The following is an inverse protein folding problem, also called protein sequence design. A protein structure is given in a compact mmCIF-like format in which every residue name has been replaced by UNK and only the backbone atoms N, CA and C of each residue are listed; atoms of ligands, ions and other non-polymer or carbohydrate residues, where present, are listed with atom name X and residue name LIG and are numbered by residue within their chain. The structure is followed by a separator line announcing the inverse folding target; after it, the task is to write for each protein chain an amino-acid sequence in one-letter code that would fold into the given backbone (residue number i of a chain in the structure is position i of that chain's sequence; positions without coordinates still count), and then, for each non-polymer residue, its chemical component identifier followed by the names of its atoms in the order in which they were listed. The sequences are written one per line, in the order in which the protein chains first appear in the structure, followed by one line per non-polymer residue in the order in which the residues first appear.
data_IF_217492239424
#
_entry.id   IF_217492239424
#
_cell.length_a   1.000
_cell.length_b   1.000
_cell.length_c   1.000
_cell.angle_alpha   90.00
_cell.angle_beta   90.00
_cell.angle_gamma   90.00
#
_symmetry.space_group_name_H-M   'P 1'
#
loop_
_entity.id
_entity.type
_entity.pdbx_description
1 polymer ?
#
# COMPACT_ATOMS: atom_id res chain seq x y z
N UNK A 1 -6.97 -3.12 -6.65
CA UNK A 1 -8.16 -3.54 -5.86
C UNK A 1 -8.01 -4.81 -5.14
N UNK A 2 -8.20 -5.92 -5.86
CA UNK A 2 -7.86 -7.24 -5.54
C UNK A 2 -6.56 -7.40 -4.65
N UNK A 3 -5.64 -7.10 -5.25
CA UNK A 3 -4.80 -7.39 -4.26
C UNK A 3 -4.46 -7.14 -2.61
N UNK A 4 -5.03 -5.58 -2.93
CA UNK A 4 -5.17 -5.09 -1.67
C UNK A 4 -5.83 -5.75 -0.85
N UNK A 5 -6.90 -5.81 -1.25
CA UNK A 5 -8.05 -6.69 -0.73
C UNK A 5 -8.29 -7.95 0.01
N UNK A 6 -6.79 -9.05 -0.80
CA UNK A 6 -6.40 -9.89 -0.43
C UNK A 6 -5.70 -9.83 0.97
N UNK A 7 -4.83 -8.91 0.64
CA UNK A 7 -3.29 -8.20 1.82
C UNK A 7 -4.57 -7.80 2.85
N UNK A 8 -5.44 -7.09 3.16
CA UNK A 8 -6.73 -6.89 3.99
C UNK A 8 -7.39 -7.93 4.75
N UNK A 9 -7.64 -8.79 3.77
CA UNK A 9 -8.40 -9.73 4.09
C UNK A 9 -7.09 -10.54 5.28
N UNK A 10 -5.80 -11.16 4.99
CA UNK A 10 -5.09 -12.08 5.65
C UNK A 10 -4.98 -10.93 6.74
N UNK A 11 -4.57 -9.94 6.82
CA UNK A 11 -4.10 -8.93 8.34
C UNK A 11 -5.47 -9.12 8.92
N UNK A 12 -6.56 -8.63 8.55
CA UNK A 12 -7.97 -8.98 9.18
C UNK A 12 -8.12 -10.20 10.25
N UNK A 13 -8.11 -11.33 8.71
CA UNK A 13 -8.19 -12.49 9.15
C UNK A 13 -7.17 -12.93 10.00
N UNK A 14 -6.24 -12.79 10.54
CA UNK A 14 -4.87 -13.25 11.77
C UNK A 14 -5.21 -11.96 12.55
N UNK A 15 -5.77 -10.81 12.63
CA UNK A 15 -6.21 -10.33 13.94
C UNK A 15 -7.29 -10.74 14.67
N UNK A 16 -8.24 -10.67 13.74
CA UNK A 16 -9.42 -11.20 14.32
C UNK A 16 -10.13 -12.77 14.43
N UNK A 17 -9.55 -13.38 13.97
CA UNK A 17 -9.65 -15.13 13.80
C UNK A 17 -11.10 -15.25 12.85
N UNK A 18 -11.02 -14.17 12.04
CA UNK A 18 -12.53 -14.76 10.66
C UNK A 18 -11.95 -14.79 9.73
N UNK A 19 -13.24 -16.00 9.02
CA UNK A 19 -12.46 -15.95 7.48
C UNK A 19 -12.04 -15.13 6.48
N UNK A 20 -11.54 -15.28 5.78
CA UNK A 20 -10.74 -14.19 4.79
C UNK A 20 -11.71 -13.47 4.18
N UNK A 21 -13.05 -14.51 3.46
CA UNK A 21 -14.08 -13.37 3.10
C UNK A 21 -14.88 -12.51 3.24
N UNK A 22 -15.40 -12.85 4.90
CA UNK A 22 -15.70 -11.67 5.50
C UNK A 22 -15.01 -10.80 6.20
N UNK A 23 -13.91 -10.60 6.20
CA UNK A 23 -12.75 -9.81 6.19
C UNK A 23 -12.71 -8.85 4.69
N UNK A 24 -12.91 -9.71 3.85
CA UNK A 24 -13.30 -8.98 2.99
C UNK A 24 -14.06 -7.90 2.02
N UNK A 25 -15.15 -8.72 2.46
CA UNK A 25 -16.63 -8.18 2.70
C UNK A 25 -16.57 -7.07 3.50
N UNK A 26 -16.23 -7.12 4.88
CA UNK A 26 -16.40 -5.97 5.41
C UNK A 26 -15.27 -4.74 4.92
N UNK A 27 -14.29 -4.69 4.94
CA UNK A 27 -13.58 -4.08 3.90
C UNK A 27 -13.67 -3.31 2.55
N UNK A 28 -14.68 -3.62 2.21
CA UNK A 28 -15.44 -3.12 0.93
C UNK A 28 -16.32 -2.39 1.52
N UNK A 29 -17.28 -2.99 2.22
CA UNK A 29 -18.30 -2.31 2.89
C UNK A 29 -18.17 -0.75 3.40
N UNK A 30 -16.97 -1.24 4.44
CA UNK A 30 -16.62 -0.01 5.22
C UNK A 30 -15.50 1.19 4.25
N UNK A 31 -15.05 0.63 3.24
CA UNK A 31 -14.32 1.36 2.55
C UNK A 31 -14.97 2.28 1.08
N UNK A 32 -16.04 1.18 1.02
CA UNK A 32 -16.80 2.19 0.21
C UNK A 32 -17.79 3.36 1.00
N UNK A 33 -18.58 2.97 2.21
CA UNK A 33 -18.95 4.09 3.04
C UNK A 33 -18.20 5.22 2.96
N UNK A 34 -16.92 5.13 3.42
CA UNK A 34 -15.96 6.01 3.46
C UNK A 34 -15.90 6.75 1.79
N UNK A 35 -15.29 6.14 0.86
CA UNK A 35 -15.87 6.95 -0.39
C UNK A 35 -16.94 7.55 -0.62
N UNK A 36 -17.97 6.75 -0.22
CA UNK A 36 -19.12 7.56 -0.54
C UNK A 36 -19.54 9.07 0.52
N UNK A 37 -19.11 8.68 1.43
CA UNK A 37 -19.12 10.14 2.09
C UNK A 37 -18.50 10.94 2.38
N UNK A 38 -16.89 11.07 2.02
CA UNK A 38 -15.78 11.87 2.11
C UNK A 38 -15.54 12.12 0.69
N UNK A 39 -15.70 11.58 -0.55
CA UNK A 39 -15.10 11.17 -1.65
C UNK A 39 -13.85 11.67 -1.62
N UNK A 40 -12.75 12.32 -2.86
CA UNK A 40 -11.43 12.04 -3.29
C UNK A 40 -10.46 13.27 -2.19
N UNK A 41 -11.28 14.59 -1.65
CA UNK A 41 -10.65 15.22 -0.94
C UNK A 41 -10.95 14.63 0.54
N UNK A 42 -11.84 13.78 1.22
CA UNK A 42 -11.61 12.98 2.05
C UNK A 42 -10.28 12.00 2.29
N UNK A 43 -10.26 11.15 1.31
CA UNK A 43 -9.55 10.43 1.03
C UNK A 43 -7.77 10.94 0.93
N UNK A 44 -7.84 11.95 0.04
CA UNK A 44 -6.63 12.66 -0.16
C UNK A 44 -6.03 13.12 1.50
N UNK A 45 -6.96 14.09 1.96
CA UNK A 45 -6.61 14.24 3.55
C UNK A 45 -5.87 13.30 4.47
N UNK A 46 -6.82 12.14 4.46
CA UNK A 46 -6.61 11.33 5.12
C UNK A 46 -5.00 10.20 5.07
N UNK A 47 -4.78 10.15 3.81
CA UNK A 47 -3.28 9.80 3.25
C UNK A 47 -2.27 10.38 3.81
N UNK A 48 -2.74 11.45 3.93
CA UNK A 48 -0.97 12.46 4.02
C UNK A 48 -0.50 12.09 5.45
N UNK A 49 -2.23 12.12 6.49
CA UNK A 49 -1.91 11.67 8.18
C UNK A 49 -1.68 10.41 8.26
N UNK A 50 -2.07 9.15 7.45
CA UNK A 50 -1.54 8.15 7.46
C UNK A 50 -0.19 7.62 7.33
N UNK A 51 0.19 8.11 6.33
CA UNK A 51 1.51 8.24 5.80
C UNK A 51 2.67 8.47 6.87
N UNK A 52 2.33 9.63 7.39
CA UNK A 52 3.11 9.92 8.40
C UNK A 52 3.53 9.29 9.67
N UNK A 53 2.02 8.76 9.79
CA UNK A 53 2.14 7.51 10.80
C UNK A 53 2.56 6.37 10.40
N UNK A 54 2.38 5.91 9.17
CA UNK A 54 2.76 4.63 8.64
C UNK A 54 4.46 5.04 8.33
N UNK A 55 4.91 5.59 7.97
CA UNK A 55 6.79 6.52 8.01
C UNK A 55 7.34 5.89 9.78
N UNK A 56 6.40 6.94 10.85
CA UNK A 56 6.91 6.84 11.88
C UNK A 56 6.86 5.29 12.60
N UNK A 57 5.35 4.58 12.02
CA UNK A 57 5.62 3.30 13.08
C UNK A 57 6.74 2.26 12.60
N UNK A 58 6.99 2.12 11.18
CA UNK A 58 7.77 1.70 10.45
C UNK A 58 9.04 1.47 10.65
N UNK A 59 9.57 3.48 10.90
CA UNK A 59 10.65 3.52 11.55
C UNK A 59 11.34 3.13 12.85
N UNK A 60 10.34 3.11 13.43
CA UNK A 60 10.52 2.41 15.03
C UNK A 60 10.69 0.18 14.89
N UNK A 61 9.83 -0.12 14.22
CA UNK A 61 9.64 -1.01 13.96
C UNK A 61 11.29 -1.62 13.24
N UNK A 62 11.69 -0.69 12.44
CA UNK A 62 12.67 -1.11 12.11
C UNK A 62 13.96 -0.81 13.06
N UNK A 63 14.20 0.07 13.97
CA UNK A 63 15.00 0.33 15.02
C UNK A 63 14.90 -0.58 15.87
N UNK A 64 13.60 -0.80 16.94
CA UNK A 64 13.51 -1.92 17.34
C UNK A 64 14.28 -3.24 16.84
N UNK A 65 13.64 -3.43 15.99
CA UNK A 65 14.12 -4.76 15.25
C UNK A 65 15.92 -4.93 15.08
N UNK A 66 16.35 -4.02 14.52
CA UNK A 66 17.79 -3.49 14.24
C UNK A 66 18.46 -4.40 15.64
N UNK A 67 17.60 -3.33 16.44
CA UNK A 67 18.73 -3.60 18.14
C UNK A 67 18.69 -5.24 18.45
N UNK A 68 17.31 -5.42 18.19
CA UNK A 68 16.98 -7.58 18.47
C UNK A 68 18.36 -8.22 17.83
N UNK A 69 17.89 -7.66 16.67
CA UNK A 69 19.09 -8.62 15.73
C UNK A 69 20.16 -8.42 15.59
N UNK A 70 20.58 -7.65 17.06
CA UNK A 70 21.74 -7.56 17.14
C UNK A 70 23.19 -6.59 16.35
N UNK A 71 21.95 -5.38 15.60
CA UNK A 71 22.51 -4.39 14.56
C UNK A 71 22.41 -4.39 13.18
N UNK A 72 23.00 -4.06 12.40
CA UNK A 72 23.31 -4.33 10.97
C UNK A 72 23.75 -5.20 10.55
N UNK A 73 25.08 -5.34 11.18
CA UNK A 73 26.45 -5.84 11.02
C UNK A 73 25.86 -7.49 10.96
N UNK A 74 25.23 -8.06 12.17
CA UNK A 74 24.98 -9.16 12.61
C UNK A 74 23.38 -9.86 12.09
N UNK A 75 22.81 -8.77 11.17
CA UNK A 75 21.77 -8.93 10.56
C UNK A 75 22.23 -9.33 8.96
N UNK A 76 23.37 -8.12 8.75
CA UNK A 76 24.10 -8.93 6.90
C UNK A 76 24.87 -10.09 7.36
N UNK A 77 25.29 -10.16 8.46
CA UNK A 77 26.08 -11.93 8.25
C UNK A 77 25.35 -12.95 8.58
N UNK A 78 23.97 -13.08 9.35
CA UNK A 78 22.78 -13.77 9.32
C UNK A 78 22.17 -14.23 8.12
N UNK A 79 22.55 -13.24 6.94
CA UNK A 79 21.75 -13.69 6.36
C UNK A 79 22.39 -13.72 4.75
N UNK A 80 21.71 -14.49 3.53
CA UNK A 80 22.74 -14.88 2.52
C UNK A 80 22.95 -13.30 1.63
N UNK A 81 24.31 -13.40 0.99
CA UNK A 81 24.86 -12.19 0.44
C UNK A 81 23.85 -12.08 -0.84
N UNK A 82 23.06 -12.97 -1.29
CA UNK A 82 22.24 -12.62 -2.62
C UNK A 82 21.51 -11.87 -1.87
N UNK A 83 20.49 -11.67 -0.63
CA UNK A 83 19.43 -10.38 -0.23
C UNK A 83 19.68 -8.82 -0.61
N UNK A 84 21.71 -8.77 -0.70
CA UNK A 84 22.23 -7.48 -0.60
C UNK A 84 22.39 -7.12 -2.10
N UNK A 85 22.15 -8.03 -3.10
CA UNK A 85 22.51 -7.82 -4.05
C UNK A 85 21.61 -6.71 -4.74
N UNK A 86 22.09 -5.71 -5.24
CA UNK A 86 20.72 -5.11 -6.22
C UNK A 86 20.44 -5.78 -7.43
N UNK A 87 21.87 -6.45 -7.74
CA UNK A 87 21.31 -7.37 -9.65
C UNK A 87 21.51 -8.74 -9.15
N UNK A 88 20.47 -9.18 -8.96
CA UNK A 88 20.34 -10.34 -9.10
C UNK A 88 20.92 -10.94 -10.41
N UNK A 89 21.48 -12.04 -11.05
CA UNK A 89 21.99 -13.15 -12.02
C UNK A 89 20.64 -13.57 -12.68
N UNK A 90 20.86 -13.41 -14.13
CA UNK A 90 19.98 -13.31 -15.01
C UNK A 90 19.07 -15.14 -15.00
N UNK A 91 19.69 -16.17 -14.52
CA UNK A 91 19.28 -17.40 -14.10
C UNK A 91 18.39 -17.46 -12.96
N UNK A 92 18.10 -16.23 -12.11
CA UNK A 92 17.30 -16.11 -11.26
C UNK A 92 16.53 -16.84 -11.19
N UNK A 93 15.54 -17.21 -10.32
CA UNK A 93 13.78 -18.06 -11.12
C UNK A 93 12.92 -16.57 -10.55
N UNK A 94 13.41 -15.97 -9.68
CA UNK A 94 12.32 -14.85 -9.26
C UNK A 94 12.42 -13.66 -9.70
N UNK A 95 14.24 -12.78 -10.08
CA UNK A 95 14.40 -11.79 -10.43
C UNK A 95 15.20 -11.59 -11.13
N UNK A 96 15.24 -11.81 -12.17
CA UNK A 96 16.11 -11.58 -13.01
C UNK A 96 16.46 -10.35 -13.29
N UNK A 97 17.90 -9.36 -13.38
CA UNK A 97 18.30 -8.27 -13.41
C UNK A 97 17.79 -8.04 -14.74
N UNK A 98 17.72 -8.54 -15.75
CA UNK A 98 17.69 -7.97 -17.00
C UNK A 98 15.85 -7.97 -17.24
N UNK A 99 14.95 -8.65 -17.13
CA UNK A 99 13.60 -8.87 -17.03
C UNK A 99 13.03 -7.40 -16.33
N UNK A 100 14.45 -7.30 -15.06
CA UNK A 100 13.35 -6.04 -14.68
C UNK A 100 13.93 -5.23 -15.06
N UNK A 101 15.09 -4.70 -15.47
CA UNK A 101 14.92 -3.69 -16.51
C UNK A 101 14.58 -3.49 -17.54
N UNK A 102 13.84 -4.43 -17.85
CA UNK A 102 12.96 -4.09 -19.50
C UNK A 102 11.56 -4.18 -18.74
N UNK A 103 11.21 -5.06 -18.06
CA UNK A 103 9.92 -4.84 -17.51
C UNK A 103 9.47 -3.82 -16.54
N UNK A 104 9.76 -3.72 -15.83
CA UNK A 104 9.56 -2.35 -14.74
C UNK A 104 9.35 -1.25 -15.01
N UNK A 105 10.30 -0.34 -16.27
CA UNK A 105 9.72 0.79 -16.99
C UNK A 105 8.22 0.37 -17.73
N UNK A 106 8.56 -0.28 -17.91
CA UNK A 106 6.55 -0.43 -18.94
C UNK A 106 5.72 -0.72 -17.99
N UNK A 107 5.65 -1.46 -16.53
CA UNK A 107 4.78 -1.38 -15.30
C UNK A 107 4.40 0.00 -14.76
N UNK A 108 5.75 0.58 -14.36
CA UNK A 108 6.00 1.90 -13.85
C UNK A 108 5.19 2.97 -14.60
N UNK A 109 5.29 2.87 -16.37
CA UNK A 109 4.67 3.94 -16.90
C UNK A 109 2.97 3.67 -16.77
N UNK A 110 3.37 2.33 -16.58
CA UNK A 110 1.07 1.83 -16.48
C UNK A 110 0.51 2.35 -14.88
N UNK A 111 1.43 1.98 -14.39
CA UNK A 111 0.84 2.45 -12.76
C UNK A 111 1.35 3.63 -12.50
N UNK A 112 2.04 4.64 -12.84
CA UNK A 112 2.44 5.91 -12.57
C UNK A 112 1.82 7.19 -13.27
N UNK A 113 1.51 6.55 -14.34
CA UNK A 113 0.80 7.83 -15.75
C UNK A 113 -0.11 7.06 -16.22
N UNK A 114 -0.84 6.23 -16.21
CA UNK A 114 -2.33 6.11 -16.89
C UNK A 114 -3.10 5.08 -15.32
N UNK A 115 -2.70 4.72 -15.13
CA UNK A 115 -3.79 3.98 -13.60
C UNK A 115 -4.56 5.28 -13.20
N UNK A 116 -6.19 5.07 -13.32
CA UNK A 116 -7.24 6.20 -12.91
C UNK A 116 -6.83 6.75 -11.15
N UNK A 117 -6.71 5.19 -10.45
CA UNK A 117 -6.51 5.59 -9.06
C UNK A 117 -5.50 6.82 -8.62
N UNK A 118 -3.96 6.51 -9.26
CA UNK A 118 -3.10 7.43 -8.87
C UNK A 118 -2.98 8.89 -10.00
N UNK A 119 -3.45 8.40 -11.02
CA UNK A 119 -3.54 9.87 -11.92
C UNK A 119 -4.79 10.95 -11.14
N UNK A 120 -5.73 10.02 -10.73
CA UNK A 120 -6.95 11.35 -10.24
C UNK A 120 -6.53 12.23 -8.79
N UNK A 121 -5.16 11.73 -8.39
CA UNK A 121 -4.85 12.91 -7.42
C UNK A 121 -3.74 13.50 -7.76
N UNK A 122 -2.89 13.21 -8.45
CA UNK A 122 -2.18 14.51 -9.38
C UNK A 122 -3.36 15.29 -10.15
N UNK A 123 -4.03 15.12 -10.77
CA UNK A 123 -5.09 15.57 -12.00
C UNK A 123 -5.98 17.01 -10.76
N UNK A 124 -6.36 16.47 -9.32
CA UNK A 124 -6.99 17.08 -8.29
C UNK A 124 -6.62 18.13 -8.06
N UNK A 125 -5.30 17.93 -8.10
CA UNK A 125 -3.99 19.43 -7.59
C UNK A 125 -4.39 20.94 -7.80
N UNK A 126 -4.25 21.55 -7.29
CA UNK A 126 -4.88 22.92 -7.31
C UNK A 126 -4.41 23.58 -8.73
N UNK A 127 -3.16 23.65 -9.04
CA UNK A 127 -2.46 24.35 -10.06
C UNK A 127 -1.72 22.88 -10.72
N UNK A 128 -0.93 22.91 -12.35
CA UNK A 128 0.27 21.86 -12.56
C UNK A 128 1.67 22.09 -11.81
N UNK A 129 1.70 22.83 -11.49
CA UNK A 129 3.10 23.36 -10.40
C UNK A 129 3.05 22.86 -9.06
N UNK A 130 1.74 22.50 -8.56
CA UNK A 130 1.84 21.98 -7.12
C UNK A 130 1.72 20.48 -7.97
N UNK A 131 0.60 19.70 -8.70
CA UNK A 131 0.73 18.61 -8.81
C UNK A 131 2.34 17.84 -9.43
N UNK A 132 3.44 18.69 -10.07
CA UNK A 132 4.42 18.47 -10.38
C UNK A 132 5.31 18.05 -8.90
N UNK A 133 5.06 19.34 -8.23
CA UNK A 133 5.82 19.03 -7.07
C UNK A 133 5.32 17.72 -6.42
N UNK A 134 4.04 17.74 -6.22
CA UNK A 134 3.29 16.43 -5.40
C UNK A 134 4.09 15.15 -6.06
N UNK A 135 4.12 14.58 -6.88
CA UNK A 135 4.69 13.59 -7.47
C UNK A 135 5.91 13.62 -7.77
N UNK A 136 6.63 14.74 -7.89
CA UNK A 136 8.39 14.34 -7.15
C UNK A 136 8.31 14.37 -5.98
N UNK A 137 7.85 15.08 -5.15
CA UNK A 137 7.91 14.34 -3.61
C UNK A 137 7.26 12.77 -3.18
N UNK A 138 6.67 12.43 -3.93
CA UNK A 138 6.27 10.97 -3.95
C UNK A 138 7.62 10.42 -4.30
N UNK A 139 8.11 10.37 -5.08
CA UNK A 139 9.22 9.44 -5.92
C UNK A 139 10.26 9.93 -5.04
N UNK A 140 10.50 11.03 -3.94
CA UNK A 140 11.30 11.09 -3.29
C UNK A 140 11.33 10.19 -2.22
N UNK A 141 10.14 10.10 -1.40
CA UNK A 141 9.08 9.02 -0.50
C UNK A 141 9.49 7.54 -0.66
N UNK A 142 9.29 6.97 -2.14
CA UNK A 142 9.64 5.91 -2.82
C UNK A 142 10.87 5.39 -2.10
N UNK A 143 12.03 6.33 -1.97
CA UNK A 143 13.44 5.44 -1.48
C UNK A 143 13.06 5.37 -0.24
N UNK A 144 12.41 5.57 1.18
CA UNK A 144 12.09 4.76 2.14
C UNK A 144 11.45 3.67 2.13
N UNK A 145 10.75 3.48 1.16
CA UNK A 145 10.18 1.95 0.81
C UNK A 145 11.15 0.74 1.16
N UNK A 146 12.39 0.56 0.79
CA UNK A 146 13.37 -0.20 1.25
C UNK A 146 13.97 -0.36 2.40
N UNK A 147 13.93 0.67 3.37
CA UNK A 147 14.46 0.63 4.92
C UNK A 147 13.41 0.47 5.59
N UNK A 148 11.69 1.09 5.30
CA UNK A 148 10.78 0.75 6.20
C UNK A 148 9.53 -0.46 5.82
N UNK A 149 10.02 -1.20 4.21
CA UNK A 149 9.02 -2.14 4.25
C UNK A 149 9.27 -3.23 3.77
N UNK A 150 10.94 -3.09 3.69
CA UNK A 150 11.50 -4.66 2.95
C UNK A 150 12.39 -4.93 3.50
N UNK A 151 13.01 -4.25 4.39
CA UNK A 151 14.25 -4.47 5.86
C UNK A 151 13.58 -4.95 6.82
N UNK A 152 11.75 -4.92 7.65
CA UNK A 152 11.49 -5.89 8.64
C UNK A 152 11.19 -7.15 7.67
N UNK A 153 10.84 -7.25 6.76
CA UNK A 153 10.76 -8.90 6.31
C UNK A 153 12.25 -9.35 6.87
N UNK A 154 13.30 -8.72 6.52
CA UNK A 154 14.60 -9.43 6.53
C UNK A 154 15.02 -10.01 8.09
N UNK A 155 14.37 -8.66 8.69
CA UNK A 155 14.70 -8.48 9.94
C UNK A 155 13.93 -9.55 10.64
N UNK A 156 12.52 -10.20 10.27
CA UNK A 156 11.78 -10.80 10.70
C UNK A 156 12.35 -12.47 10.26
N UNK A 157 12.94 -12.64 9.65
CA UNK A 157 13.42 -13.83 9.19
C UNK A 157 14.13 -14.68 9.65
N UNK A 158 15.29 -13.53 10.00
CA UNK A 158 16.44 -13.25 11.25
C UNK A 158 15.87 -13.50 12.49
N UNK A 159 15.33 -12.68 12.96
CA UNK A 159 14.65 -13.13 14.35
C UNK A 159 13.43 -14.75 14.62
N UNK A 160 12.45 -14.82 13.53
CA UNK A 160 11.96 -16.06 13.55
C UNK A 160 11.99 -16.61 12.59
N UNK A 161 12.90 -17.51 12.23
CA UNK A 161 13.06 -18.26 11.11
C UNK A 161 12.05 -19.19 10.19
N UNK A 162 10.96 -19.50 11.87
CA UNK A 162 9.41 -20.03 11.26
C UNK A 162 8.88 -19.34 10.30
N UNK A 163 9.12 -17.86 10.00
CA UNK A 163 8.66 -16.76 8.95
C UNK A 163 8.52 -17.83 7.97
N UNK A 164 9.72 -18.24 7.63
CA UNK A 164 9.57 -18.96 5.80
C UNK A 164 8.62 -19.50 5.36
N UNK A 165 7.58 -20.17 6.34
CA UNK A 165 6.72 -20.88 6.13
C UNK A 165 4.85 -20.10 5.62
N UNK A 166 5.25 -19.20 5.86
CA UNK A 166 4.33 -17.79 6.19
C UNK A 166 4.70 -16.85 5.57
N UNK A 167 5.59 -16.39 4.94
CA UNK A 167 5.95 -15.11 4.63
C UNK A 167 5.10 -13.95 4.48
N UNK A 168 3.70 -13.83 4.05
CA UNK A 168 2.66 -13.18 4.22
C UNK A 168 2.29 -12.40 5.62
N UNK A 169 2.76 -13.38 6.54
CA UNK A 169 2.37 -13.27 7.82
C UNK A 169 3.89 -12.57 8.46
N UNK A 170 4.73 -11.93 7.99
CA UNK A 170 6.27 -11.67 8.47
C UNK A 170 5.80 -9.75 8.81
N UNK A 171 5.28 -9.51 8.40
CA UNK A 171 5.27 -7.92 9.02
C UNK A 171 4.36 -8.13 10.21
N UNK A 172 3.08 -8.50 10.30
CA UNK A 172 2.24 -8.78 11.44
C UNK A 172 2.99 -9.56 12.29
N UNK A 173 3.69 -10.30 12.48
CA UNK A 173 4.40 -11.33 13.35
C UNK A 173 5.96 -10.75 13.98
N UNK A 174 6.17 -9.91 13.35
CA UNK A 174 7.29 -8.95 13.64
C UNK A 174 6.60 -8.32 14.76
N UNK A 175 5.56 -7.10 14.15
CA UNK A 175 4.89 -6.32 15.14
C UNK A 175 4.65 -6.57 16.59
N UNK A 176 3.79 -7.83 16.33
CA UNK A 176 3.15 -8.50 17.70
C UNK A 176 4.02 -8.88 19.10
N UNK A 177 4.98 -9.42 18.16
CA UNK A 177 6.63 -10.19 19.12
C UNK A 177 7.67 -9.32 19.51
N UNK A 178 7.90 -7.71 18.26
CA UNK A 178 8.36 -6.20 19.25
C UNK A 178 7.90 -5.50 19.77
N UNK A 179 6.94 -5.60 19.62
CA UNK A 179 5.96 -4.04 20.10
C UNK A 179 5.18 -4.51 21.57
N UNK A 180 5.09 -3.83 22.24
CA UNK A 180 3.86 -3.87 23.27
C UNK A 180 2.73 -3.54 22.94
N UNK A 181 1.39 -4.07 23.41
CA UNK A 181 -0.05 -4.18 23.45
C UNK A 181 -0.32 -2.72 22.58
N UNK A 182 -0.11 -1.38 23.31
CA UNK A 182 -0.28 -0.07 22.69
C UNK A 182 0.18 0.08 21.47
N UNK A 183 1.42 0.30 21.38
CA UNK A 183 1.88 0.16 19.77
C UNK A 183 1.27 -0.95 19.00
N UNK A 184 1.10 -2.20 19.24
CA UNK A 184 0.67 -3.29 18.22
C UNK A 184 -0.94 -2.69 17.69
N UNK A 185 -2.00 -1.84 18.84
CA UNK A 185 -3.11 -1.20 18.43
C UNK A 185 -2.66 -0.15 17.59
N UNK A 186 -1.92 0.91 18.00
CA UNK A 186 -1.76 2.03 16.67
C UNK A 186 -0.97 1.37 15.39
N UNK A 187 -0.04 0.53 15.06
CA UNK A 187 0.20 -0.37 13.83
C UNK A 187 -0.80 -0.40 13.35
N UNK A 188 -1.83 -1.79 13.59
CA UNK A 188 -2.94 -2.17 13.37
C UNK A 188 -4.32 -1.45 12.65
N UNK A 189 -4.59 -0.18 13.78
CA UNK A 189 -5.27 1.05 13.26
C UNK A 189 -5.01 1.64 11.82
N UNK A 190 -3.07 2.26 12.05
CA UNK A 190 -2.92 2.16 10.40
C UNK A 190 -2.75 2.03 9.19
N UNK A 191 -2.29 0.48 9.67
CA UNK A 191 -2.32 -0.45 8.48
C UNK A 191 -4.20 -0.37 7.88
N UNK A 192 -5.21 -0.80 8.85
CA UNK A 192 -6.19 -0.75 8.45
C UNK A 192 -6.72 0.48 7.34
N UNK A 193 -6.65 1.31 7.72
CA UNK A 193 -6.91 2.96 7.71
C UNK A 193 -6.16 3.07 6.27
N UNK A 194 -5.06 2.48 6.01
CA UNK A 194 -4.13 2.72 5.28
C UNK A 194 -4.80 1.74 3.75
N UNK A 195 -5.46 0.56 4.65
CA UNK A 195 -6.01 -0.03 3.40
C UNK A 195 -7.25 0.35 2.85
N UNK A 196 -8.18 0.70 3.85
CA UNK A 196 -9.48 1.26 3.41
C UNK A 196 -9.09 3.02 2.88
N UNK A 197 -8.66 3.47 2.94
CA UNK A 197 -7.99 4.95 1.83
C UNK A 197 -7.52 4.04 0.73
N UNK A 198 -6.87 3.18 0.62
CA UNK A 198 -6.86 2.81 -1.22
C UNK A 198 -7.55 1.76 -1.60
N UNK A 199 -8.35 1.13 -1.18
CA UNK A 199 -9.47 0.54 -1.66
C UNK A 199 -10.49 1.35 -1.81
N UNK A 200 -10.97 2.52 -1.05
CA UNK A 200 -11.69 3.86 -0.97
C UNK A 200 -10.82 4.70 -2.32
N UNK A 201 -10.10 4.44 -2.78
CA UNK A 201 -9.42 5.38 -3.75
C UNK A 201 -10.01 4.25 -5.02
N UNK A 202 -9.22 2.92 -5.06
CA UNK A 202 -9.78 2.60 -5.36
C UNK A 202 -11.44 2.20 -7.07
N UNK A 203 -12.37 2.17 -5.69
CA UNK A 203 -13.25 2.66 -5.71
C UNK A 203 -13.82 4.18 -6.36
N UNK A 204 -13.95 4.74 -6.20
CA UNK A 204 -13.97 5.92 -6.41
C UNK A 204 -13.47 6.12 -7.91
N UNK A 205 -12.15 5.83 -8.06
CA UNK A 205 -12.11 5.58 -9.61
C UNK A 205 -12.44 4.93 -10.19
N UNK A 206 -13.12 3.78 -10.04
CA UNK A 206 -14.20 2.90 -10.56
C UNK A 206 -15.15 3.57 -10.84
N UNK A 207 -15.95 3.63 -10.04
CA UNK A 207 -16.95 4.92 -10.30
C UNK A 207 -16.98 6.15 -11.17
N UNK A 208 -15.78 6.88 -10.80
CA UNK A 208 -15.32 7.94 -11.79
C UNK A 208 -15.15 7.09 -13.56
N UNK A 209 -14.81 6.54 -13.71
CA UNK A 209 -14.76 5.74 -15.01
C UNK A 209 -15.92 5.33 -15.62
N UNK A 210 -16.96 4.50 -14.48
CA UNK A 210 -18.09 3.99 -14.80
C UNK A 210 -19.08 5.27 -15.37
N UNK A 211 -18.79 6.45 -14.32
CA UNK A 211 -19.92 7.58 -14.95
C UNK A 211 -19.97 8.32 -15.83
N UNK A 212 -18.23 8.58 -16.36
CA UNK A 212 -18.39 9.74 -17.35
C UNK A 212 -17.83 8.95 -18.27
N UNK A 213 -17.15 7.94 -18.55
CA UNK A 213 -17.37 7.02 -20.16
C UNK A 213 -18.50 5.95 -20.40
N UNK A 214 -19.33 5.83 -19.42
CA UNK A 214 -19.98 4.82 -19.80
C UNK A 214 -21.49 5.50 -19.62
N UNK A 215 -21.86 6.06 -18.64
CA UNK A 215 -23.19 6.41 -18.13
C UNK A 215 -23.37 8.33 -19.23
N UNK A 216 -22.42 8.89 -18.62
CA UNK A 216 -22.75 9.98 -18.87
C UNK A 216 -22.34 9.97 -20.88
N UNK A 217 -21.36 9.59 -21.18
CA UNK A 217 -20.56 9.50 -22.66
C UNK A 217 -21.98 9.12 -23.48
N UNK A 218 -22.34 7.75 -23.04
CA UNK A 218 -23.38 6.56 -23.73
C UNK A 218 -24.95 6.90 -23.60
N UNK A 219 -25.07 6.95 -22.01
CA UNK A 219 -26.49 7.47 -21.81
C UNK A 219 -27.85 8.56 -21.81
N UNK A 220 -26.47 9.43 -21.32
CA UNK A 220 -26.81 10.93 -20.84
C UNK A 220 -25.87 12.30 -21.28
N UNK A 221 -25.80 12.36 -22.47
CA UNK A 221 -24.74 13.40 -22.53
C UNK A 221 -24.93 14.83 -22.04
N UNK A 222 -26.05 15.26 -21.89
CA UNK A 222 -26.70 16.27 -20.93
C UNK A 222 -26.47 15.62 -19.48
N UNK A 223 -26.32 15.13 -18.89
CA UNK A 223 -26.22 15.19 -17.38
C UNK A 223 -25.82 16.38 -17.06
N UNK A 224 -27.07 16.71 -15.68
CA UNK A 224 -26.10 17.82 -15.21
C UNK A 224 -25.51 17.18 -13.64
N UNK A 225 -24.25 18.20 -13.37
CA UNK A 225 -23.53 17.91 -12.14
C UNK A 225 -24.20 16.96 -11.00
N UNK A 226 -25.25 17.34 -10.54
CA UNK A 226 -26.38 16.32 -9.35
C UNK A 226 -26.41 15.18 -9.90
N UNK A 227 -26.63 14.75 -11.23
CA UNK A 227 -26.87 13.24 -11.56
C UNK A 227 -25.44 12.18 -11.70
N UNK A 228 -24.74 13.28 -12.04
CA UNK A 228 -23.03 12.81 -12.20
C UNK A 228 -22.81 12.56 -10.77
N UNK A 229 -22.70 13.38 -9.91
CA UNK A 229 -22.83 13.04 -8.64
C UNK A 229 -23.41 11.92 -7.47
N UNK A 230 -24.65 11.69 -7.88
CA UNK A 230 -25.53 10.94 -7.60
C UNK A 230 -25.27 9.77 -7.99
N UNK A 231 -24.99 9.63 -9.37
CA UNK A 231 -24.46 7.74 -9.77
C UNK A 231 -23.36 7.74 -9.99
N UNK A 232 -22.50 8.57 -9.40
CA UNK A 232 -20.81 8.33 -8.88
C UNK A 232 -20.57 7.81 -7.55
N UNK A 233 -22.16 7.90 -7.07
CA UNK A 233 -22.09 7.47 -5.27
C UNK A 233 -22.96 6.08 -5.30
#
# INVERSE_FOLDING_TARGET
LALTLFAGGILIGQLLGIPMWESVLGLVVISGLFAMAGGLKAIASTNVFQMALLILVSALLVVVGLHKAGGFSALYEATPGSFWNLFQPNDSPDYPWLAILLGYPIMGVWFWCTDQSMVQSVLGAKDLKTGQRGANFCGLLKILDVPLFILPGIICLVLFPEIKATPDKAYIHLVTNLFPSGLIGLVVVTMLAAMISTIGSALNSLSTVFTMDIYVRKYKPAACNKDVVRIGR
#
